data_IF_073707305463
#
_entry.id   IF_073707305463
#
_cell.length_a   1.000
_cell.length_b   1.000
_cell.length_c   1.000
_cell.angle_alpha   90.00
_cell.angle_beta   90.00
_cell.angle_gamma   90.00
#
_symmetry.space_group_name_H-M   'P 1'
#
loop_
_entity.id
_entity.type
_entity.pdbx_description
1 polymer ?
#
# COMPACT_ATOMS: atom_id res chain seq x y z
N UNK A 1 1.29 -16.99 -15.74
CA UNK A 1 0.63 -18.06 -15.53
C UNK A 1 -0.40 -18.26 -14.26
N UNK A 2 -0.96 -18.91 -14.57
CA UNK A 2 -2.09 -19.64 -12.99
C UNK A 2 -1.64 -20.22 -11.77
N UNK A 3 -1.55 -19.64 -10.78
CA UNK A 3 -0.64 -20.28 -9.94
C UNK A 3 -1.67 -21.11 -9.34
N UNK A 4 -2.81 -21.78 -9.77
CA UNK A 4 -3.82 -22.97 -9.11
C UNK A 4 -2.97 -24.42 -9.65
N UNK A 5 -3.21 -25.74 -9.39
CA UNK A 5 -2.74 -26.88 -9.97
C UNK A 5 -3.76 -27.38 -10.83
N UNK A 6 -3.43 -28.11 -11.80
CA UNK A 6 -4.07 -28.35 -12.85
C UNK A 6 -5.35 -28.66 -12.85
N UNK A 7 -5.88 -29.32 -12.16
CA UNK A 7 -7.12 -30.16 -11.46
C UNK A 7 -7.98 -29.03 -11.55
N UNK A 8 -7.71 -27.76 -10.82
CA UNK A 8 -8.92 -26.30 -10.27
C UNK A 8 -8.67 -25.59 -11.73
N UNK A 9 -7.83 -25.66 -12.47
CA UNK A 9 -7.86 -24.87 -13.77
C UNK A 9 -8.78 -25.27 -14.68
N UNK A 10 -8.79 -27.17 -14.76
CA UNK A 10 -9.84 -27.26 -15.36
C UNK A 10 -11.53 -28.03 -14.89
N UNK A 11 -11.14 -27.65 -13.57
CA UNK A 11 -12.77 -27.01 -12.75
C UNK A 11 -13.28 -25.60 -13.04
N UNK A 12 -11.94 -24.90 -13.37
CA UNK A 12 -12.69 -23.63 -13.85
C UNK A 12 -12.87 -23.42 -15.23
N UNK A 13 -12.30 -23.97 -16.07
CA UNK A 13 -12.70 -23.69 -17.61
C UNK A 13 -14.37 -24.36 -17.59
N UNK A 14 -14.52 -25.61 -16.78
CA UNK A 14 -15.77 -26.64 -16.16
C UNK A 14 -16.78 -25.36 -16.06
N UNK A 15 -16.67 -24.84 -14.84
CA UNK A 15 -17.16 -24.06 -14.58
C UNK A 15 -17.83 -22.91 -15.50
N UNK A 16 -16.60 -22.03 -16.01
CA UNK A 16 -17.20 -20.92 -16.99
C UNK A 16 -17.96 -21.63 -17.92
N UNK A 17 -17.52 -22.84 -18.60
CA UNK A 17 -18.50 -23.23 -19.65
C UNK A 17 -20.16 -23.40 -19.24
N UNK A 18 -20.49 -23.96 -18.19
CA UNK A 18 -21.47 -24.93 -17.42
C UNK A 18 -22.52 -23.61 -16.85
N UNK A 19 -21.49 -22.67 -15.75
CA UNK A 19 -22.43 -20.97 -15.48
C UNK A 19 -22.48 -20.35 -16.48
N UNK A 20 -21.76 -20.32 -17.52
CA UNK A 20 -22.30 -19.14 -18.93
C UNK A 20 -23.31 -19.13 -19.60
N UNK A 21 -23.63 -20.38 -19.58
CA UNK A 21 -24.50 -21.56 -20.39
C UNK A 21 -26.04 -20.99 -19.69
N UNK A 22 -25.68 -21.36 -18.25
CA UNK A 22 -27.14 -21.04 -17.40
C UNK A 22 -27.24 -19.79 -17.03
N UNK A 23 -26.60 -18.95 -17.19
CA UNK A 23 -26.77 -17.17 -17.26
C UNK A 23 -27.51 -17.54 -18.30
N UNK A 24 -27.20 -17.55 -19.28
CA UNK A 24 -27.67 -17.13 -20.33
C UNK A 24 -29.51 -17.81 -20.96
N UNK A 25 -29.37 -19.11 -20.52
CA UNK A 25 -30.59 -19.90 -20.51
C UNK A 25 -31.74 -19.02 -19.01
N UNK A 26 -31.16 -18.95 -17.99
CA UNK A 26 -31.67 -18.02 -17.12
C UNK A 26 -32.60 -17.04 -17.43
N UNK A 27 -31.94 -16.08 -17.95
CA UNK A 27 -32.16 -15.12 -18.49
C UNK A 27 -33.52 -14.53 -18.86
N UNK A 28 -33.66 -14.98 -19.68
CA UNK A 28 -34.87 -15.34 -20.43
C UNK A 28 -36.12 -15.94 -19.17
N UNK A 29 -35.39 -16.47 -17.84
CA UNK A 29 -36.64 -16.93 -17.32
C UNK A 29 -37.13 -16.36 -15.99
N UNK A 30 -36.40 -14.85 -15.97
CA UNK A 30 -36.63 -13.68 -14.77
C UNK A 30 -38.19 -12.83 -15.03
N UNK A 31 -38.45 -12.89 -14.00
CA UNK A 31 -39.82 -12.30 -13.38
C UNK A 31 -39.95 -11.18 -14.45
N UNK A 32 -40.72 -10.52 -15.27
CA UNK A 32 -40.91 -9.51 -16.10
C UNK A 32 -41.22 -8.37 -15.01
N UNK A 33 -41.74 -8.34 -13.86
CA UNK A 33 -41.44 -7.63 -12.91
C UNK A 33 -40.17 -7.22 -12.14
N UNK A 34 -39.22 -6.67 -12.86
CA UNK A 34 -37.85 -6.23 -12.43
C UNK A 34 -37.92 -5.56 -11.18
N UNK A 35 -38.55 -4.49 -10.81
CA UNK A 35 -38.83 -3.83 -10.27
C UNK A 35 -39.22 -4.22 -8.70
N UNK A 36 -40.29 -5.48 -8.60
CA UNK A 36 -40.10 -6.65 -7.32
C UNK A 36 -39.06 -7.08 -6.98
N UNK A 37 -38.20 -7.52 -8.15
CA UNK A 37 -37.14 -8.14 -7.44
C UNK A 37 -35.42 -7.54 -7.50
N UNK A 38 -35.74 -6.24 -7.53
CA UNK A 38 -35.16 -5.09 -6.92
C UNK A 38 -35.57 -4.56 -5.82
N UNK A 39 -36.28 -4.58 -5.42
CA UNK A 39 -36.90 -4.28 -3.99
C UNK A 39 -36.51 -5.65 -2.69
N UNK A 40 -36.76 -6.80 -3.24
CA UNK A 40 -36.61 -8.13 -2.44
C UNK A 40 -34.62 -7.90 -2.48
N UNK A 41 -34.15 -7.82 -3.39
CA UNK A 41 -32.61 -7.67 -3.68
C UNK A 41 -32.22 -7.73 -2.40
N UNK A 42 -31.21 -8.57 -1.86
CA UNK A 42 -30.41 -8.25 -0.55
C UNK A 42 -29.34 -7.49 -0.78
N UNK A 43 -28.53 -7.73 -1.84
CA UNK A 43 -27.42 -7.09 -2.91
C UNK A 43 -27.73 -5.71 -3.14
N UNK A 44 -26.55 -4.97 -2.58
CA UNK A 44 -26.61 -3.16 -3.32
C UNK A 44 -26.78 -2.95 -4.55
N UNK A 45 -28.25 -2.59 -4.97
CA UNK A 45 -28.41 -1.63 -6.32
C UNK A 45 -27.90 -0.54 -6.49
N UNK A 46 -27.60 0.19 -5.37
CA UNK A 46 -27.89 2.01 -5.13
C UNK A 46 -26.39 2.69 -6.05
N UNK A 47 -26.60 3.42 -6.71
CA UNK A 47 -25.27 3.82 -7.03
C UNK A 47 -24.64 2.91 -8.33
N UNK A 48 -25.24 1.65 -8.71
CA UNK A 48 -24.88 0.83 -10.03
C UNK A 48 -25.12 1.36 -11.04
N UNK A 49 -24.53 1.57 -12.10
CA UNK A 49 -24.78 1.89 -14.03
C UNK A 49 -26.60 0.56 -14.30
N UNK A 50 -27.01 0.90 -14.57
CA UNK A 50 -28.29 -0.24 -14.75
C UNK A 50 -27.42 -1.32 -15.31
N UNK A 51 -26.99 -1.23 -16.05
CA UNK A 51 -26.11 -2.62 -16.38
C UNK A 51 -26.01 -3.34 -15.75
N UNK A 52 -24.85 -2.75 -14.83
CA UNK A 52 -24.30 -3.45 -13.52
C UNK A 52 -25.44 -3.54 -12.52
N UNK A 53 -26.21 -2.55 -12.40
CA UNK A 53 -27.08 -3.18 -11.30
C UNK A 53 -28.38 -4.82 -12.13
N UNK A 54 -27.67 -4.82 -13.25
CA UNK A 54 -29.40 -5.83 -13.54
C UNK A 54 -28.04 -7.14 -13.21
N UNK A 55 -26.54 -6.93 -13.77
CA UNK A 55 -25.82 -8.32 -13.51
C UNK A 55 -25.44 -8.43 -12.06
N UNK A 56 -25.88 -7.82 -10.98
CA UNK A 56 -25.84 -7.61 -9.54
C UNK A 56 -26.97 -8.67 -9.34
N UNK A 57 -27.99 -8.32 -9.73
CA UNK A 57 -29.80 -9.29 -9.67
C UNK A 57 -29.46 -10.22 -10.25
N UNK A 58 -28.86 -10.75 -11.07
CA UNK A 58 -28.87 -11.98 -11.85
C UNK A 58 -28.24 -12.71 -10.72
N UNK A 59 -26.98 -12.52 -10.50
CA UNK A 59 -26.10 -12.94 -9.60
C UNK A 59 -26.69 -13.41 -8.11
N UNK A 60 -27.40 -12.25 -7.76
CA UNK A 60 -28.11 -12.83 -6.53
C UNK A 60 -29.54 -13.30 -6.56
N UNK A 61 -30.16 -13.62 -7.81
CA UNK A 61 -31.06 -14.85 -8.21
C UNK A 61 -30.95 -15.96 -8.40
N UNK A 62 -29.85 -16.17 -8.87
CA UNK A 62 -29.03 -17.94 -9.33
C UNK A 62 -28.33 -17.73 -8.10
N UNK A 63 -27.60 -17.32 -7.07
CA UNK A 63 -26.41 -17.79 -6.10
C UNK A 63 -27.69 -18.12 -5.09
N UNK A 64 -28.06 -16.81 -4.52
CA UNK A 64 -28.93 -16.35 -3.38
C UNK A 64 -30.73 -16.82 -2.95
N UNK A 65 -31.01 -15.86 -3.98
CA UNK A 65 -32.65 -16.06 -3.71
C UNK A 65 -33.08 -17.90 -3.81
N UNK A 66 -33.67 -18.21 -3.01
CA UNK A 66 -34.67 -19.21 -2.73
C UNK A 66 -35.46 -19.16 -3.34
N UNK A 67 -35.77 -20.06 -4.09
CA UNK A 67 -37.12 -20.02 -5.20
C UNK A 67 -38.26 -20.55 -4.44
N UNK A 68 -39.45 -20.27 -4.56
CA UNK A 68 -40.27 -19.84 -3.32
C UNK A 68 -41.15 -21.46 -2.96
N UNK A 69 -40.90 -21.86 -4.14
CA UNK A 69 -41.75 -23.35 -4.51
C UNK A 69 -41.08 -24.28 -3.48
N UNK A 70 -39.49 -24.21 -4.17
CA UNK A 70 -38.56 -25.30 -4.11
C UNK A 70 -37.77 -25.06 -1.99
N UNK A 71 -37.67 -23.91 -2.17
CA UNK A 71 -36.90 -23.41 -1.06
C UNK A 71 -35.78 -23.61 -1.35
N UNK A 72 -35.16 -23.73 -2.94
CA UNK A 72 -33.48 -24.14 -3.38
C UNK A 72 -33.29 -23.08 -4.52
N UNK A 73 -32.21 -22.93 -4.15
CA UNK A 73 -31.16 -21.60 -5.16
C UNK A 73 -30.91 -22.42 -6.66
N UNK A 74 -31.24 -21.63 -7.41
CA UNK A 74 -31.12 -21.68 -8.99
C UNK A 74 -29.61 -22.34 -8.96
N UNK A 75 -28.42 -22.13 -8.35
CA UNK A 75 -27.18 -22.49 -7.95
C UNK A 75 -27.02 -24.33 -7.77
N UNK A 76 -28.05 -24.45 -6.61
CA UNK A 76 -28.02 -25.65 -5.87
C UNK A 76 -28.68 -27.03 -6.85
N UNK A 77 -29.82 -25.78 -7.55
CA UNK A 77 -30.43 -27.26 -8.73
C UNK A 77 -29.72 -27.48 -10.29
N UNK A 78 -28.86 -26.65 -9.92
CA UNK A 78 -28.08 -26.79 -10.98
C UNK A 78 -26.64 -27.26 -10.73
N UNK A 79 -26.11 -27.33 -9.83
CA UNK A 79 -24.85 -28.13 -8.96
C UNK A 79 -25.58 -30.01 -9.23
N UNK A 80 -26.91 -30.08 -8.49
CA UNK A 80 -27.25 -31.46 -8.30
C UNK A 80 -27.82 -32.02 -9.45
N UNK A 81 -28.20 -31.21 -10.20
CA UNK A 81 -29.20 -32.13 -11.77
C UNK A 81 -28.22 -32.07 -12.57
N UNK A 82 -27.12 -31.50 -13.02
CA UNK A 82 -26.39 -30.68 -14.30
C UNK A 82 -25.10 -30.93 -14.02
N UNK A 83 -24.50 -30.87 -12.88
CA UNK A 83 -23.20 -31.19 -12.57
C UNK A 83 -22.67 -32.69 -12.59
N UNK A 84 -22.48 -33.03 -12.98
CA UNK A 84 -21.78 -34.56 -13.13
C UNK A 84 -20.60 -35.23 -12.08
N UNK A 85 -19.36 -33.77 -12.18
CA UNK A 85 -18.53 -34.12 -11.67
C UNK A 85 -18.56 -33.96 -10.13
N UNK A 86 -18.44 -35.10 -9.13
CA UNK A 86 -19.04 -34.67 -7.65
C UNK A 86 -17.86 -33.79 -6.43
N UNK A 87 -16.93 -33.40 -7.75
CA UNK A 87 -16.08 -32.35 -6.79
C UNK A 87 -16.42 -30.83 -6.77
N UNK A 88 -16.63 -30.96 -8.32
CA UNK A 88 -17.04 -29.33 -8.81
C UNK A 88 -18.57 -29.22 -8.27
N UNK A 89 -19.36 -30.27 -8.26
CA UNK A 89 -20.73 -30.29 -7.49
C UNK A 89 -20.58 -29.55 -5.81
N UNK A 90 -19.89 -29.75 -5.74
CA UNK A 90 -19.62 -29.87 -4.20
C UNK A 90 -18.82 -28.60 -3.72
N UNK A 91 -18.36 -28.46 -4.89
CA UNK A 91 -17.39 -26.26 -4.36
C UNK A 91 -18.41 -26.13 -4.96
N UNK A 92 -19.38 -26.27 -6.25
CA UNK A 92 -20.59 -25.10 -6.61
C UNK A 92 -21.57 -25.04 -4.88
N UNK A 93 -21.68 -26.07 -4.39
CA UNK A 93 -22.38 -25.87 -3.04
C UNK A 93 -21.81 -24.92 -2.04
N UNK A 94 -20.69 -25.01 -1.93
CA UNK A 94 -20.19 -23.82 -1.28
C UNK A 94 -20.36 -22.56 -0.69
N UNK A 95 -20.67 -22.43 -2.32
CA UNK A 95 -21.24 -21.04 -2.97
C UNK A 95 -22.72 -20.59 -2.41
N UNK A 96 -23.41 -21.57 -1.87
CA UNK A 96 -24.89 -21.00 -1.08
C UNK A 96 -24.65 -20.03 0.07
N UNK A 97 -24.02 -20.36 0.87
CA UNK A 97 -23.72 -19.19 1.90
C UNK A 97 -22.46 -18.36 1.76
N UNK A 98 -22.92 -16.84 0.81
CA UNK A 98 -21.75 -16.03 0.90
C UNK A 98 -21.52 -15.18 2.09
N UNK A 99 -20.44 -14.40 1.90
CA UNK A 99 -20.46 -13.69 3.21
C UNK A 99 -20.81 -12.31 2.45
N UNK A 100 -21.47 -11.73 2.78
CA UNK A 100 -22.25 -10.15 2.50
C UNK A 100 -21.70 -9.51 3.63
N UNK A 101 -21.20 -8.23 3.22
CA UNK A 101 -21.10 -7.35 3.93
C UNK A 101 -19.58 -6.24 3.50
N UNK A 102 -18.90 -5.38 4.38
CA UNK A 102 -17.92 -4.58 4.38
C UNK A 102 -16.32 -5.49 4.64
N UNK A 103 -15.78 -5.59 3.69
CA UNK A 103 -14.05 -6.34 3.80
C UNK A 103 -13.15 -5.31 3.62
N UNK A 104 -12.23 -4.94 4.70
CA UNK A 104 -11.32 -3.99 4.84
C UNK A 104 -9.94 -5.17 4.14
N UNK A 105 -9.43 -4.19 3.02
CA UNK A 105 -8.34 -4.64 2.89
C UNK A 105 -7.32 -4.45 3.22
N UNK A 106 -6.47 -5.67 3.94
CA UNK A 106 -5.34 -5.65 4.66
C UNK A 106 -3.68 -5.61 3.64
N UNK A 107 -4.53 -6.36 2.71
CA UNK A 107 -3.09 -6.47 1.94
C UNK A 107 -3.20 -6.90 0.67
N UNK A 108 -2.34 -6.95 -0.93
CA UNK A 108 -2.35 -7.39 -1.84
C UNK A 108 -1.39 -7.51 -2.62
N UNK A 109 -1.18 -9.33 -2.78
CA UNK A 109 -0.45 -10.15 -3.74
C UNK A 109 -0.90 -10.89 -4.60
N UNK A 110 -0.36 -10.12 -6.02
CA UNK A 110 -1.14 -10.53 -7.14
C UNK A 110 -2.33 -10.43 -7.17
N UNK A 111 -3.39 -11.59 -7.39
CA UNK A 111 -4.61 -11.64 -7.78
C UNK A 111 -5.15 -12.53 -6.61
N UNK A 112 -4.33 -12.02 -4.94
CA UNK A 112 -4.93 -12.59 -3.89
C UNK A 112 -4.91 -11.28 -3.02
N UNK A 113 -5.86 -11.29 -2.48
CA UNK A 113 -6.53 -10.27 -0.95
C UNK A 113 -6.14 -10.68 -0.08
N UNK A 114 -5.55 -10.15 1.34
CA UNK A 114 -5.96 -10.66 2.33
C UNK A 114 -7.37 -9.19 2.94
N UNK A 115 -7.76 -9.83 3.70
CA UNK A 115 -9.03 -9.18 3.93
C UNK A 115 -9.21 -9.18 5.24
N UNK A 116 -10.37 -8.34 5.89
CA UNK A 116 -11.01 -8.70 7.29
C UNK A 116 -12.14 -8.55 7.20
N UNK A 117 -13.52 -8.94 7.44
CA UNK A 117 -14.72 -9.09 7.68
C UNK A 117 -14.69 -8.08 8.68
N UNK A 118 -15.64 -6.74 8.09
CA UNK A 118 -15.80 -5.52 9.36
C UNK A 118 -16.70 -5.81 10.58
N UNK A 119 -17.47 -6.97 10.36
CA UNK A 119 -18.47 -7.02 11.37
C UNK A 119 -18.37 -8.38 12.23
N UNK A 120 -17.99 -9.35 11.52
CA UNK A 120 -16.87 -10.39 12.32
C UNK A 120 -15.38 -10.76 12.54
N UNK A 121 -14.62 -9.54 12.20
CA UNK A 121 -13.11 -9.78 12.49
C UNK A 121 -12.33 -10.66 12.02
N UNK A 122 -12.79 -11.71 10.88
CA UNK A 122 -12.79 -13.06 10.54
C UNK A 122 -11.79 -12.13 9.43
N UNK A 123 -10.30 -13.01 9.07
CA UNK A 123 -9.53 -12.60 8.37
C UNK A 123 -10.07 -13.63 7.35
N UNK A 124 -9.99 -13.56 5.72
CA UNK A 124 -10.00 -13.90 4.29
C UNK A 124 -8.67 -13.84 3.58
N UNK A 125 -8.87 -14.90 2.58
CA UNK A 125 -8.17 -15.02 1.44
C UNK A 125 -8.77 -14.74 0.42
N UNK A 126 -8.94 -13.89 -0.35
CA UNK A 126 -9.65 -13.78 -1.30
C UNK A 126 -9.01 -13.76 -2.88
N UNK A 127 -9.38 -14.21 -3.75
CA UNK A 127 -9.21 -14.24 -5.20
C UNK A 127 -9.59 -13.23 -6.10
N UNK A 128 -9.25 -12.44 -6.63
CA UNK A 128 -9.58 -11.52 -7.33
C UNK A 128 -9.49 -11.88 -8.63
N UNK A 129 -10.30 -11.67 -10.24
CA UNK A 129 -9.57 -11.66 -10.78
C UNK A 129 -8.20 -10.76 -11.64
N UNK A 130 -7.43 -11.45 -12.58
CA UNK A 130 -6.03 -10.55 -12.72
C UNK A 130 -6.01 -8.93 -12.71
N UNK A 131 -7.01 -8.91 -14.03
CA UNK A 131 -7.69 -7.48 -14.10
C UNK A 131 -7.76 -6.41 -13.41
N UNK A 132 -7.86 -7.01 -11.65
CA UNK A 132 -7.86 -6.07 -10.95
C UNK A 132 -6.29 -5.41 -10.41
N UNK A 133 -6.31 -4.14 -10.23
CA UNK A 133 -4.69 -3.81 -9.67
C UNK A 133 -4.70 -3.53 -8.48
N UNK A 134 -4.42 -5.22 -7.80
CA UNK A 134 -4.36 -5.08 -6.49
C UNK A 134 -3.43 -4.12 -5.58
N UNK A 135 -2.37 -3.71 -6.02
CA UNK A 135 -1.08 -3.23 -5.78
C UNK A 135 -2.20 -1.69 -5.49
N UNK A 136 -3.23 -1.00 -5.47
CA UNK A 136 -3.84 0.44 -5.26
C UNK A 136 -4.92 -0.09 -4.22
N UNK A 137 -5.33 -1.28 -3.73
CA UNK A 137 -6.34 -1.63 -2.73
C UNK A 137 -5.68 -2.05 -1.81
N UNK A 138 -5.12 -1.77 -1.09
CA UNK A 138 -4.71 -1.43 0.50
C UNK A 138 -5.50 -0.53 0.82
N UNK A 139 -5.67 -0.81 2.14
CA UNK A 139 -6.47 -0.12 3.21
C UNK A 139 -7.60 0.93 2.35
N UNK A 140 -8.36 -0.25 1.37
CA UNK A 140 -9.70 0.28 0.98
C UNK A 140 -10.67 -0.84 1.47
N UNK A 141 -12.22 -0.64 1.67
CA UNK A 141 -13.10 -1.31 2.01
C UNK A 141 -13.71 -1.74 0.66
N UNK A 142 -13.74 -3.03 0.78
CA UNK A 142 -14.51 -3.40 -0.81
C UNK A 142 -15.89 -3.91 0.12
N UNK A 143 -16.64 -3.78 -0.61
CA UNK A 143 -18.30 -3.84 -0.17
C UNK A 143 -18.52 -4.80 -1.46
N UNK A 144 -20.02 -6.36 -1.04
CA UNK A 144 -20.03 -7.32 -1.82
C UNK A 144 -19.99 -8.47 -1.13
N UNK A 145 -20.12 -9.43 -1.95
CA UNK A 145 -20.33 -10.88 -1.91
C UNK A 145 -19.62 -12.01 -1.58
N UNK A 146 -18.83 -12.31 -0.55
CA UNK A 146 -17.64 -13.20 -0.88
C UNK A 146 -18.37 -14.41 -0.80
N UNK A 147 -17.78 -15.43 -1.82
CA UNK A 147 -18.15 -16.70 -1.92
C UNK A 147 -17.01 -17.96 -1.83
N UNK A 148 -17.34 -19.14 -1.17
CA UNK A 148 -16.23 -19.54 -1.04
C UNK A 148 -16.21 -20.34 -1.91
N UNK A 149 -14.80 -20.47 -2.88
CA UNK A 149 -14.25 -21.40 -4.03
C UNK A 149 -12.92 -22.48 -3.36
N UNK A 150 -12.78 -23.29 -3.28
CA UNK A 150 -11.83 -24.27 -3.14
C UNK A 150 -11.41 -23.87 -1.32
N UNK A 151 -9.82 -23.58 -1.21
CA UNK A 151 -9.78 -23.42 -0.41
C UNK A 151 -9.91 -21.83 0.57
N UNK A 152 -9.74 -20.63 -0.91
CA UNK A 152 -10.45 -19.89 -0.37
C UNK A 152 -11.72 -18.79 -0.68
N UNK A 153 -11.65 -17.89 -0.81
CA UNK A 153 -13.24 -16.64 -1.14
C UNK A 153 -12.73 -15.94 -2.77
N UNK A 154 -14.13 -16.13 -3.59
CA UNK A 154 -14.33 -15.29 -4.13
C UNK A 154 -14.81 -14.09 -4.52
N UNK A 155 -15.23 -12.86 -4.47
CA UNK A 155 -16.39 -12.04 -4.82
C UNK A 155 -16.96 -12.49 -5.93
N UNK A 156 -17.92 -12.22 -6.12
CA UNK A 156 -19.64 -12.58 -7.37
C UNK A 156 -20.48 -11.47 -7.30
N UNK A 157 -20.47 -11.54 -8.48
CA UNK A 157 -21.45 -10.13 -8.83
C UNK A 157 -20.40 -9.13 -9.02
N UNK A 158 -20.92 -7.61 -8.68
CA UNK A 158 -20.46 -6.13 -8.54
C UNK A 158 -19.73 -6.06 -7.53
N UNK A 159 -18.46 -6.10 -6.68
CA UNK A 159 -18.13 -5.20 -5.90
C UNK A 159 -17.72 -3.89 -5.84
N UNK A 160 -17.90 -3.14 -5.31
CA UNK A 160 -17.59 -1.39 -4.79
C UNK A 160 -16.25 -1.77 -4.11
N UNK A 161 -15.46 -1.00 -4.46
CA UNK A 161 -14.59 -0.34 -3.66
C UNK A 161 -14.97 1.19 -2.93
N UNK A 162 -14.37 0.82 -1.70
CA UNK A 162 -14.84 2.45 -1.07
C UNK A 162 -13.75 3.37 -1.76
N UNK A 163 -14.37 4.83 -2.42
CA UNK A 163 -13.21 5.65 -3.02
C UNK A 163 -12.04 6.01 -1.62
N UNK A 164 -10.90 6.16 -2.15
CA UNK A 164 -9.87 7.19 -1.23
C UNK A 164 -10.43 8.27 -1.60
N UNK A 165 -9.93 8.78 -0.39
CA UNK A 165 -10.16 10.39 -0.07
C UNK A 165 -9.36 11.56 -1.25
N UNK A 166 -8.45 10.75 -1.93
CA UNK A 166 -8.03 11.41 -2.85
C UNK A 166 -8.75 11.45 -4.41
N UNK A 167 -9.57 10.50 -4.08
CA UNK A 167 -10.27 9.97 -5.50
C UNK A 167 -11.80 10.93 -4.99
N UNK A 168 -12.25 10.91 -3.77
CA UNK A 168 -13.74 11.98 -3.46
C UNK A 168 -13.06 12.99 -3.99
N UNK A 169 -11.99 13.86 -3.60
CA UNK A 169 -11.29 15.17 -3.89
C UNK A 169 -11.24 15.20 -5.73
N UNK A 170 -10.98 14.82 -5.91
CA UNK A 170 -10.72 14.64 -7.23
C UNK A 170 -12.19 14.09 -8.44
N UNK A 171 -12.94 13.57 -8.08
CA UNK A 171 -14.18 13.71 -8.14
C UNK A 171 -15.44 14.73 -7.82
N UNK A 172 -15.17 15.49 -6.81
CA UNK A 172 -16.10 16.15 -6.24
C UNK A 172 -15.44 17.55 -6.09
N UNK A 173 -14.16 17.86 -5.77
CA UNK A 173 -13.67 18.89 -4.81
C UNK A 173 -14.21 18.88 -3.45
N UNK A 174 -15.05 18.19 -2.99
CA UNK A 174 -15.14 18.47 -1.59
C UNK A 174 -14.10 18.04 -0.73
N UNK A 175 -13.58 18.86 0.52
CA UNK A 175 -13.11 18.26 1.20
C UNK A 175 -13.49 18.03 2.46
N UNK A 176 -13.84 17.09 3.08
CA UNK A 176 -15.00 16.53 3.92
C UNK A 176 -14.22 16.87 5.22
N UNK A 177 -12.88 16.52 5.43
CA UNK A 177 -11.72 16.44 7.10
C UNK A 177 -10.73 17.69 6.41
N UNK A 178 -10.81 18.40 7.50
CA UNK A 178 -9.35 19.58 7.56
C UNK A 178 -8.39 18.96 7.74
N UNK A 179 -8.13 17.75 8.46
CA UNK A 179 -6.60 17.31 8.97
C UNK A 179 -6.06 16.75 7.69
N UNK A 180 -6.81 15.86 6.74
CA UNK A 180 -6.68 15.39 5.43
C UNK A 180 -6.44 16.47 4.53
N UNK A 181 -7.04 17.34 3.94
CA UNK A 181 -6.27 18.54 3.69
C UNK A 181 -4.62 18.79 3.81
N UNK A 182 -5.13 18.91 5.00
CA UNK A 182 -3.55 19.37 5.82
C UNK A 182 -2.28 18.54 5.47
N UNK A 183 -2.79 17.32 5.71
CA UNK A 183 -1.90 16.38 4.93
C UNK A 183 -1.59 15.90 3.96
N UNK A 184 -2.17 16.04 3.09
CA UNK A 184 -1.99 16.25 1.27
C UNK A 184 -1.24 17.50 0.94
N UNK A 185 -1.77 18.90 1.52
CA UNK A 185 -0.60 19.76 1.54
C UNK A 185 0.68 19.79 2.23
N UNK A 186 0.39 19.04 3.63
CA UNK A 186 2.05 18.55 4.07
C UNK A 186 2.94 17.54 3.42
N UNK A 187 2.08 16.80 2.48
CA UNK A 187 3.04 15.82 1.46
C UNK A 187 2.84 15.98 0.22
N UNK A 188 2.49 17.44 -0.55
CA UNK A 188 2.90 18.51 -1.15
C UNK A 188 4.30 18.79 -1.07
N UNK A 189 4.24 19.53 0.21
CA UNK A 189 5.52 20.21 0.71
C UNK A 189 6.98 19.42 1.12
N UNK A 190 6.58 18.52 1.61
CA UNK A 190 7.78 17.61 2.00
C UNK A 190 8.19 17.14 0.36
N UNK A 191 7.22 17.14 -0.87
CA UNK A 191 7.82 16.21 -2.12
C UNK A 191 8.64 17.24 -2.93
N UNK A 192 7.92 18.35 -2.83
CA UNK A 192 8.83 19.82 -3.18
C UNK A 192 9.74 20.11 -2.48
N UNK A 193 10.23 20.14 -1.12
CA UNK A 193 11.66 19.93 -0.18
C UNK A 193 12.50 19.39 -0.90
N UNK A 194 12.14 18.14 -1.07
CA UNK A 194 12.98 17.36 -1.63
C UNK A 194 13.53 16.91 -3.68
N UNK A 195 12.66 17.66 -3.54
CA UNK A 195 13.13 18.23 -5.21
C UNK A 195 14.35 18.90 -5.44
N UNK A 196 15.13 19.35 -3.89
CA UNK A 196 16.46 19.88 -4.01
C UNK A 196 17.55 19.01 -4.82
N UNK A 197 18.50 19.63 -5.70
CA UNK A 197 19.45 19.39 -6.07
C UNK A 197 21.06 19.13 -5.31
N UNK A 198 21.14 18.26 -5.05
CA UNK A 198 22.11 17.57 -4.34
C UNK A 198 23.77 16.76 -4.91
N UNK A 199 24.53 17.62 -4.63
CA UNK A 199 26.13 17.17 -5.38
C UNK A 199 26.30 15.37 -4.76
N UNK A 200 26.77 14.65 -4.77
CA UNK A 200 27.28 13.54 -4.33
C UNK A 200 28.36 13.49 -2.81
N UNK A 201 29.45 14.72 -3.03
CA UNK A 201 30.11 14.95 -1.71
C UNK A 201 29.60 16.11 -0.90
N UNK A 202 28.30 16.39 -1.07
CA UNK A 202 27.54 17.61 -0.33
C UNK A 202 27.70 17.60 1.04
N UNK A 203 28.30 18.86 1.48
CA UNK A 203 28.16 19.19 3.04
C UNK A 203 26.91 19.00 4.30
N UNK A 204 26.82 18.37 4.96
CA UNK A 204 25.60 18.61 5.85
C UNK A 204 24.83 20.28 6.05
N UNK A 205 25.82 21.32 6.09
CA UNK A 205 25.61 22.87 6.34
C UNK A 205 24.83 23.36 5.15
N UNK A 206 25.45 22.60 3.93
CA UNK A 206 25.28 23.15 2.42
C UNK A 206 23.91 22.65 2.12
N UNK A 207 23.45 21.66 2.74
CA UNK A 207 21.76 20.89 2.69
C UNK A 207 21.07 21.54 3.46
N UNK A 208 21.34 21.55 4.91
CA UNK A 208 21.04 22.14 5.66
C UNK A 208 20.38 23.65 5.31
N UNK A 209 21.46 24.25 4.76
CA UNK A 209 20.70 25.54 3.93
C UNK A 209 19.71 25.50 3.30
N UNK A 210 19.28 24.67 2.76
CA UNK A 210 18.52 24.80 1.36
C UNK A 210 17.27 23.78 1.87
N UNK A 211 16.97 23.08 2.95
CA UNK A 211 16.16 22.56 4.07
C UNK A 211 15.20 23.54 4.23
N UNK A 212 14.09 22.93 4.30
CA UNK A 212 12.96 24.45 5.23
C UNK A 212 13.44 24.47 6.50
N UNK A 213 13.09 25.17 6.95
CA UNK A 213 13.22 25.96 8.54
C UNK A 213 12.73 24.89 9.58
N UNK A 214 11.42 24.66 9.21
CA UNK A 214 10.73 23.82 9.80
C UNK A 214 11.47 22.44 10.34
N UNK A 215 12.18 22.07 9.31
CA UNK A 215 13.20 20.75 9.59
C UNK A 215 14.13 21.07 10.41
N UNK A 216 14.95 22.42 9.79
CA UNK A 216 16.24 22.60 10.48
C UNK A 216 15.82 23.09 12.18
N UNK A 217 14.74 23.28 12.36
CA UNK A 217 14.42 23.73 13.48
C UNK A 217 13.82 22.35 14.54
N UNK A 218 13.47 20.95 13.65
CA UNK A 218 13.53 19.77 14.33
C UNK A 218 14.53 19.50 14.54
N UNK A 219 15.91 19.48 13.80
CA UNK A 219 16.79 18.81 13.90
C UNK A 219 17.74 19.47 15.31
N UNK A 220 17.76 21.13 15.62
CA UNK A 220 17.96 21.43 16.09
C UNK A 220 17.48 20.70 17.44
N UNK A 221 16.09 20.31 17.77
CA UNK A 221 15.55 20.40 19.18
C UNK A 221 16.30 18.98 19.35
N UNK A 222 16.25 18.14 18.24
CA UNK A 222 16.57 16.78 18.74
C UNK A 222 17.81 16.93 19.48
N UNK A 223 18.58 17.19 18.59
CA UNK A 223 20.04 17.66 18.92
C UNK A 223 20.65 18.15 20.31
N UNK A 224 19.22 18.94 20.83
CA UNK A 224 19.71 20.16 21.68
C UNK A 224 20.24 21.30 21.54
N UNK A 225 20.57 21.41 20.26
CA UNK A 225 21.34 23.10 19.81
C UNK A 225 20.39 24.23 19.97
N UNK A 226 20.35 25.09 20.46
CA UNK A 226 19.79 26.35 20.55
C UNK A 226 19.21 26.41 19.31
N UNK A 227 17.50 26.94 19.14
CA UNK A 227 16.78 27.10 18.25
C UNK A 227 16.84 28.75 17.52
N UNK A 228 18.02 29.55 18.63
CA UNK A 228 17.73 31.25 17.93
C UNK A 228 18.77 31.40 16.90
N UNK A 229 18.37 32.53 16.17
CA UNK A 229 19.42 32.93 15.17
C UNK A 229 19.01 32.26 14.05
N UNK A 230 19.67 33.06 12.58
CA UNK A 230 19.63 32.39 11.48
C UNK A 230 19.94 31.60 10.89
N UNK A 231 19.18 31.20 10.01
CA UNK A 231 19.17 29.24 9.24
C UNK A 231 20.26 28.78 9.42
N UNK A 232 21.09 29.88 8.26
CA UNK A 232 22.79 29.10 7.99
C UNK A 232 23.88 29.01 9.32
N UNK A 233 23.36 30.20 10.55
CA UNK A 233 23.79 29.63 11.80
C UNK A 233 23.36 28.02 12.36
N UNK A 234 22.32 27.81 12.34
CA UNK A 234 21.75 27.03 13.17
C UNK A 234 22.46 26.05 11.99
N UNK A 235 22.53 25.80 10.74
CA UNK A 235 23.06 24.43 10.18
C UNK A 235 24.73 24.59 10.33
N UNK A 236 25.50 25.51 10.82
CA UNK A 236 26.37 25.08 11.53
C UNK A 236 26.77 24.46 12.94
N UNK A 237 25.52 25.05 13.66
CA UNK A 237 26.00 24.64 14.86
C UNK A 237 25.45 23.24 14.60
N UNK A 238 24.23 22.31 14.02
CA UNK A 238 24.29 21.35 13.62
C UNK A 238 24.95 20.34 12.92
N UNK A 239 26.02 20.58 12.44
CA UNK A 239 27.02 20.51 11.66
C UNK A 239 28.34 20.42 12.96
N UNK A 240 28.45 20.83 13.41
CA UNK A 240 29.39 21.07 14.74
C UNK A 240 29.03 20.12 16.08
N UNK A 241 27.69 19.85 16.45
CA UNK A 241 27.02 19.26 17.01
C UNK A 241 26.81 17.83 17.16
N UNK A 242 27.14 17.56 15.40
CA UNK A 242 27.23 16.12 14.77
C UNK A 242 28.61 15.58 14.32
N UNK A 243 29.40 16.45 14.59
CA UNK A 243 30.90 16.14 14.42
C UNK A 243 31.33 15.04 15.71
N UNK A 244 32.74 14.70 15.53
CA UNK A 244 33.63 13.72 16.49
C UNK A 244 33.60 14.81 17.83
N UNK A 245 33.35 14.01 19.25
CA UNK A 245 33.16 12.57 19.06
C UNK A 245 31.66 12.66 19.07
N UNK A 246 30.98 13.74 19.41
CA UNK A 246 28.95 13.59 19.65
C UNK A 246 28.32 12.55 18.42
N UNK A 247 29.06 12.50 17.44
CA UNK A 247 28.23 11.78 16.54
C UNK A 247 28.35 10.28 16.91
N UNK A 248 29.66 9.17 17.95
CA UNK A 248 29.36 8.37 18.38
C UNK A 248 28.16 8.32 19.11
N UNK A 249 27.79 8.99 20.00
CA UNK A 249 26.59 8.68 21.08
C UNK A 249 26.02 9.10 20.51
N UNK A 250 25.42 9.96 18.92
CA UNK A 250 24.42 9.81 18.71
C UNK A 250 23.79 8.71 17.80
N UNK A 251 24.62 7.81 17.10
CA UNK A 251 24.44 6.19 16.39
C UNK A 251 24.50 5.15 17.50
N UNK A 252 24.92 5.27 18.96
CA UNK A 252 24.35 4.27 19.69
C UNK A 252 22.90 4.90 20.42
N UNK A 253 22.50 6.08 20.45
CA UNK A 253 21.20 5.89 21.14
C UNK A 253 20.14 5.57 19.56
N UNK A 254 20.63 5.41 18.46
CA UNK A 254 19.17 4.81 18.03
C UNK A 254 18.94 3.52 18.25
N UNK A 255 17.34 3.88 17.70
CA UNK A 255 16.78 2.45 17.63
C UNK A 255 17.36 1.51 16.77
N UNK A 256 17.24 0.01 17.12
CA UNK A 256 18.01 -1.07 16.36
C UNK A 256 17.61 -1.32 14.65
N UNK A 257 15.80 -0.54 14.54
CA UNK A 257 15.39 -0.40 13.04
C UNK A 257 16.21 0.79 12.19
N UNK A 258 16.35 1.66 13.02
CA UNK A 258 16.90 3.30 12.64
C UNK A 258 18.57 2.52 12.26
N UNK A 259 19.20 2.10 12.84
CA UNK A 259 20.78 1.77 13.13
C UNK A 259 20.59 0.78 11.80
N UNK A 260 19.77 -0.35 11.68
CA UNK A 260 19.97 -1.13 10.51
C UNK A 260 19.87 -0.30 9.35
N UNK A 261 19.01 0.72 9.03
CA UNK A 261 18.84 1.88 7.91
C UNK A 261 19.67 2.15 7.86
N UNK A 262 20.49 2.70 8.85
CA UNK A 262 22.42 4.01 8.99
C UNK A 262 22.71 2.91 7.98
N UNK A 263 23.08 1.30 8.65
CA UNK A 263 23.96 0.40 8.12
C UNK A 263 23.60 0.49 6.59
N UNK A 264 22.68 0.37 6.14
CA UNK A 264 22.09 -0.18 4.95
C UNK A 264 22.81 0.79 3.84
N UNK A 265 22.30 1.94 4.66
CA UNK A 265 23.11 3.25 3.21
C UNK A 265 24.27 3.29 3.31
N UNK A 266 24.97 2.70 4.54
CA UNK A 266 26.57 3.42 4.52
C UNK A 266 27.13 2.21 3.44
N UNK A 267 26.70 0.88 3.92
CA UNK A 267 27.46 -0.58 3.13
C UNK A 267 27.05 0.05 1.89
N UNK A 268 26.48 0.59 1.20
CA UNK A 268 26.18 1.00 -0.16
C UNK A 268 26.85 2.16 -0.75
N UNK A 269 28.10 2.78 0.13
CA UNK A 269 28.53 3.94 -0.31
C UNK A 269 28.08 5.18 0.44
N UNK A 270 27.13 5.23 1.24
CA UNK A 270 27.06 6.65 2.05
C UNK A 270 25.52 6.97 1.07
N UNK A 271 25.29 6.30 -0.18
CA UNK A 271 24.05 6.77 -0.96
C UNK A 271 23.23 5.94 -1.52
N UNK A 272 21.80 6.05 -1.22
CA UNK A 272 21.32 4.65 -2.28
C UNK A 272 19.92 5.34 -3.02
N UNK A 273 19.25 4.92 -3.83
CA UNK A 273 17.86 5.54 -4.39
C UNK A 273 16.94 5.96 -3.28
N UNK A 274 16.39 6.87 -2.79
CA UNK A 274 15.49 6.89 -2.24
C UNK A 274 13.91 5.23 -1.87
N UNK A 275 13.66 4.99 -3.11
CA UNK A 275 12.71 4.03 -3.82
C UNK A 275 13.06 2.44 -3.27
N UNK A 276 14.71 1.95 -3.69
CA UNK A 276 15.17 1.41 -2.38
C UNK A 276 15.44 1.31 -1.32
N UNK A 277 15.48 2.44 -0.28
CA UNK A 277 15.46 2.52 0.82
C UNK A 277 14.06 2.39 1.38
N UNK A 278 13.23 2.70 1.27
CA UNK A 278 11.87 2.72 1.43
C UNK A 278 11.58 1.33 0.97
N UNK A 279 11.91 0.66 0.49
CA UNK A 279 11.01 -1.03 0.13
C UNK A 279 11.80 -1.53 1.62
N UNK A 280 12.87 -1.61 1.86
CA UNK A 280 14.02 -2.12 2.96
C UNK A 280 13.43 -1.20 4.32
N UNK A 281 13.17 -0.12 4.36
CA UNK A 281 13.22 0.56 5.43
C UNK A 281 12.05 1.67 5.57
N UNK A 282 10.99 1.89 6.21
CA UNK A 282 10.39 2.73 5.57
C UNK A 282 11.00 4.50 6.25
N UNK A 283 10.91 4.97 5.08
CA UNK A 283 11.12 6.37 4.91
C UNK A 283 10.29 7.96 5.15
N UNK A 284 8.99 7.34 5.41
CA UNK A 284 8.09 8.65 5.65
C UNK A 284 8.49 9.79 6.25
N UNK A 285 8.16 11.33 6.34
CA UNK A 285 8.58 11.80 7.29
C UNK A 285 7.27 13.38 6.92
N UNK A 286 6.86 14.20 7.49
CA UNK A 286 5.86 14.79 7.67
C UNK A 286 7.14 16.54 7.26
N UNK A 287 6.26 17.55 7.56
CA UNK A 287 6.57 18.97 7.05
C UNK A 287 7.22 19.47 8.86
N UNK A 288 6.14 19.04 9.29
CA UNK A 288 6.43 19.70 11.15
C UNK A 288 6.91 19.42 12.23
N UNK A 289 8.63 18.75 11.83
CA UNK A 289 9.49 17.92 12.65
C UNK A 289 9.92 18.75 14.46
N UNK A 290 9.53 19.70 14.36
CA UNK A 290 9.20 20.35 15.99
C UNK A 290 7.84 20.23 16.79
N UNK A 291 7.11 19.53 15.90
CA UNK A 291 5.78 19.71 17.03
C UNK A 291 5.68 17.44 16.41
N UNK A 292 5.89 17.20 15.34
CA UNK A 292 5.52 15.67 14.86
C UNK A 292 7.32 15.49 14.25
N UNK A 293 7.53 15.16 14.95
CA UNK A 293 9.00 14.59 14.54
C UNK A 293 8.67 12.80 12.96
N UNK A 294 9.31 12.36 12.74
CA UNK A 294 8.95 11.52 12.38
C UNK A 294 9.46 10.03 13.02
N UNK A 295 8.79 9.17 12.90
CA UNK A 295 8.31 7.93 13.78
C UNK A 295 9.22 6.52 12.69
N UNK A 296 9.57 6.75 11.33
CA UNK A 296 10.17 5.47 10.83
C UNK A 296 11.05 5.40 10.90
N UNK A 297 11.78 4.37 10.98
CA UNK A 297 13.27 4.27 11.06
C UNK A 297 14.18 4.61 10.31
N UNK A 298 14.02 5.33 8.31
CA UNK A 298 14.62 6.34 7.94
C UNK A 298 14.21 7.59 8.44
N UNK A 299 13.20 7.98 8.38
CA UNK A 299 12.57 9.32 9.00
C UNK A 299 13.15 9.97 10.05
N UNK A 300 13.52 8.92 11.13
CA UNK A 300 14.57 9.43 12.44
C UNK A 300 15.92 9.72 12.10
N UNK A 301 16.49 9.14 11.07
CA UNK A 301 17.78 9.85 10.71
C UNK A 301 17.88 10.77 10.28
N UNK A 302 16.70 11.20 9.90
CA UNK A 302 16.44 12.48 8.65
C UNK A 302 16.21 13.59 9.92
N UNK A 303 15.49 13.55 11.20
CA UNK A 303 15.15 14.31 11.98
C UNK A 303 16.48 14.51 12.71
N UNK A 304 17.38 13.72 13.25
CA UNK A 304 18.94 13.74 12.75
C UNK A 304 20.00 14.55 12.67
N UNK A 305 19.70 14.72 11.29
CA UNK A 305 20.44 15.41 9.95
C UNK A 305 21.13 13.74 9.80
N UNK A 306 21.35 12.58 10.41
CA UNK A 306 22.37 12.11 9.67
C UNK A 306 22.17 11.04 8.07
N UNK A 307 20.93 11.15 7.73
CA UNK A 307 20.79 10.91 6.61
C UNK A 307 19.74 12.31 5.80
N UNK A 308 19.84 12.93 4.77
CA UNK A 308 19.49 13.26 3.85
C UNK A 308 18.94 13.02 2.53
N UNK A 309 17.56 13.47 2.06
CA UNK A 309 17.16 12.82 0.87
C UNK A 309 17.05 14.29 -0.23
N UNK A 310 17.06 14.25 -1.83
CA UNK A 310 17.30 15.55 -2.41
C UNK A 310 17.52 14.93 -3.76
N UNK A 311 17.55 15.13 -4.92
CA UNK A 311 17.96 14.44 -6.54
C UNK A 311 19.38 15.32 -6.28
N UNK A 312 20.25 13.56 -6.85
CA UNK A 312 22.02 13.31 -7.30
C UNK A 312 21.50 13.23 -8.20
N UNK A 313 22.84 13.33 -9.44
CA UNK A 313 22.81 12.80 -10.46
C UNK A 313 23.28 11.49 -10.41
N UNK A 314 22.93 10.64 -10.97
CA UNK A 314 23.32 9.16 -11.44
C UNK A 314 24.85 9.45 -12.06
N UNK A 315 25.08 7.97 -12.73
CA UNK A 315 26.58 8.24 -13.33
C UNK A 315 26.01 8.47 -15.20
N UNK A 316 24.82 8.33 -15.27
CA UNK A 316 24.22 8.80 -17.01
C UNK A 316 23.81 10.39 -16.40
N UNK A 317 24.23 11.03 -15.51
CA UNK A 317 23.55 12.63 -15.26
C UNK A 317 22.51 12.69 -15.13
N UNK A 318 21.22 11.52 -15.07
CA UNK A 318 19.94 12.11 -14.45
C UNK A 318 19.93 12.51 -12.84
N UNK A 319 19.01 13.40 -12.88
CA UNK A 319 18.67 13.36 -11.47
C UNK A 319 17.91 12.11 -11.14
N UNK A 320 18.27 11.82 -9.44
CA UNK A 320 17.36 10.51 -9.01
C UNK A 320 17.28 10.81 -7.64
N UNK A 321 16.50 10.42 -6.90
CA UNK A 321 15.61 10.85 -5.71
C UNK A 321 16.70 9.85 -5.19
N UNK A 322 17.18 10.16 -3.91
CA UNK A 322 18.73 9.22 -3.36
C UNK A 322 18.62 9.85 -1.76
N UNK A 323 18.63 9.00 -1.12
CA UNK A 323 18.73 9.30 0.43
C UNK A 323 20.55 9.01 0.76
N UNK A 324 21.15 10.66 1.16
CA UNK A 324 22.65 9.96 1.87
C UNK A 324 22.86 10.58 2.78
N UNK A 325 23.89 10.05 3.06
CA UNK A 325 24.64 10.84 4.33
C UNK A 325 25.37 11.53 3.73
N UNK A 326 25.62 13.09 4.68
CA UNK A 326 26.43 13.58 4.43
C UNK A 326 28.22 13.34 4.30
N UNK A 327 29.20 14.12 3.50
CA UNK A 327 30.36 13.22 3.35
C UNK A 327 30.86 13.68 4.46
N UNK A 328 30.91 14.22 5.15
CA UNK A 328 32.11 14.76 6.40
C UNK A 328 31.49 13.78 7.84
N UNK A 329 29.82 13.29 7.48
CA UNK A 329 29.76 12.50 8.63
C UNK A 329 30.33 10.82 8.47
N UNK A 330 30.43 10.85 7.09
CA UNK A 330 30.36 9.04 6.83
C UNK A 330 31.38 8.44 7.57
N UNK A 331 32.99 8.97 7.74
CA UNK A 331 33.38 8.20 8.79
C UNK A 331 33.40 7.81 10.22
N UNK A 332 32.82 9.22 10.75
CA UNK A 332 32.39 8.46 12.08
C UNK A 332 31.41 8.02 12.15
N UNK A 333 30.22 8.15 11.30
CA UNK A 333 29.65 6.88 11.29
C UNK A 333 29.36 5.09 11.15
N UNK A 334 30.66 5.28 10.04
CA UNK A 334 31.08 3.83 9.98
C UNK A 334 31.58 3.54 11.11
N UNK A 335 32.58 4.41 11.84
CA UNK A 335 33.50 3.77 12.83
C UNK A 335 32.47 3.33 14.04
N UNK A 336 31.06 4.21 14.08
CA UNK A 336 30.41 4.32 15.33
C UNK A 336 29.22 3.02 14.73
N UNK A 337 28.93 2.28 13.81
CA UNK A 337 28.83 1.25 13.50
C UNK A 337 29.49 0.14 13.00
N UNK A 338 31.04 -0.08 13.76
CA UNK A 338 31.71 -1.40 13.47
C UNK A 338 31.99 -1.54 11.78
N UNK A 339 31.28 -0.59 11.17
CA UNK A 339 31.80 -1.23 9.46
C UNK A 339 33.01 -0.70 9.19
N UNK A 340 34.17 -1.63 8.89
CA UNK A 340 35.44 -1.02 8.66
C UNK A 340 35.64 -0.52 7.34
N UNK A 341 37.03 0.08 7.18
CA UNK A 341 37.42 0.98 6.19
C UNK A 341 36.49 0.59 4.79
N UNK A 342 35.42 1.74 4.27
CA UNK A 342 35.29 1.54 2.97
C UNK A 342 36.14 1.34 1.46
N UNK A 343 37.27 1.76 1.88
CA UNK A 343 38.04 1.18 1.04
C UNK A 343 38.46 -0.30 0.49
N UNK A 344 38.29 -1.15 1.25
CA UNK A 344 38.36 -2.62 1.25
C UNK A 344 37.11 -3.19 -0.11
N UNK A 345 36.24 -2.66 -0.03
CA UNK A 345 35.38 -3.07 -0.83
C UNK A 345 34.72 -2.47 -1.98
N UNK A 346 35.69 -1.78 -2.85
CA UNK A 346 35.32 -0.74 -4.60
C UNK A 346 36.53 -1.24 -5.57
N UNK A 347 37.12 -2.91 -4.46
CA UNK A 347 37.68 -3.70 -6.41
C UNK A 347 36.85 -5.07 -6.24
N UNK A 348 36.21 -5.19 -7.63
CA UNK A 348 35.96 -6.32 -8.14
C UNK A 348 34.73 -5.99 -8.39
N UNK A 349 34.28 -4.61 -8.84
CA UNK A 349 32.93 -5.14 -10.25
C UNK A 349 33.67 -3.82 -11.74
N UNK A 350 34.72 -4.55 -12.15
CA UNK A 350 35.23 -4.51 -13.59
C UNK A 350 34.74 -6.00 -14.37
N UNK A 351 33.02 -6.12 -14.67
CA UNK A 351 33.18 -7.14 -15.77
C UNK A 351 31.75 -5.95 -16.48
#
# INVERSE_FOLDING_TARGET
>A
MSLLPPRQQALEEAFGRAWGGFLLRSRDRLPTDRSALARDCRWPLDGLPPDKAEVQLLCWLLLDRPDPATGRTSLRDFAEKDVLDPSLREMLLWMEHPRWGEHRILGARGNILDVEDCRTRERLTVEVPPALPSGTLTDRTMKGALHRWGSGWRPVGIVTFSLTPAEVFARTGLITDSDWAMEMVEQSMVKDAEKLILRPGATLTSILNKYPSQWVDGICLRLGVPKGGKKGGKAKAIAAALGSPRLGAVVSRLPPDSKAALRFVMERGGSVPLGTLERAHSAAVGMWWGSRAPTTPAGRLRALGLLVVGRVPDRAGRLARTAMIPVELRRGVSEALGIGPLSARIGDSEE
#
